data_IF_070850576920
#
_entry.id   IF_070850576920
#
_cell.length_a   1.000
_cell.length_b   1.000
_cell.length_c   1.000
_cell.angle_alpha   90.00
_cell.angle_beta   90.00
_cell.angle_gamma   90.00
#
_symmetry.space_group_name_H-M   'P 1'
#
loop_
_entity.id
_entity.type
_entity.pdbx_description
1 polymer ?
#
# COMPACT_ATOMS: atom_id res chain seq x y z
N UNK A 1 11.28 -15.55 -18.24
CA UNK A 1 12.13 -16.15 -17.26
C UNK A 1 11.28 -16.36 -15.76
N UNK A 2 11.56 -17.33 -15.12
CA UNK A 2 11.25 -18.00 -14.24
C UNK A 2 11.88 -17.02 -12.90
N UNK A 3 11.45 -15.53 -12.73
CA UNK A 3 11.94 -15.40 -11.73
C UNK A 3 11.41 -16.04 -10.35
N UNK A 4 12.02 -17.45 -9.71
CA UNK A 4 11.95 -18.15 -8.91
C UNK A 4 11.97 -17.11 -7.55
N UNK A 5 11.02 -17.30 -6.54
CA UNK A 5 11.30 -16.55 -5.12
C UNK A 5 12.47 -17.96 -4.56
N UNK A 6 13.79 -17.20 -4.41
CA UNK A 6 14.59 -18.08 -4.43
C UNK A 6 15.06 -18.37 -2.43
N UNK A 7 13.50 -18.44 -1.94
CA UNK A 7 13.67 -18.58 -0.31
C UNK A 7 15.12 -17.90 0.14
N UNK A 8 15.28 -16.34 -0.24
CA UNK A 8 16.09 -15.23 0.87
C UNK A 8 17.65 -15.88 0.28
N UNK A 9 18.00 -16.73 -0.42
CA UNK A 9 18.97 -17.45 -0.33
C UNK A 9 20.34 -16.62 -1.89
N UNK A 10 19.69 -15.46 -2.44
CA UNK A 10 20.66 -14.53 -2.85
C UNK A 10 20.95 -13.73 -2.11
N UNK A 11 22.67 -13.76 -2.15
CA UNK A 11 23.82 -13.65 -1.42
C UNK A 11 23.68 -11.83 -1.60
N UNK A 12 23.70 -11.57 -3.40
CA UNK A 12 23.80 -9.87 -3.82
C UNK A 12 23.03 -9.04 -3.05
N UNK A 13 21.79 -9.42 -3.26
CA UNK A 13 20.25 -8.92 -2.76
C UNK A 13 20.59 -8.69 -1.01
N UNK A 14 21.07 -9.79 -0.31
CA UNK A 14 21.40 -9.90 0.80
C UNK A 14 22.70 -8.33 1.01
N UNK A 15 23.59 -8.77 0.29
CA UNK A 15 24.74 -7.54 0.45
C UNK A 15 24.10 -6.10 0.53
N UNK A 16 23.24 -6.19 -0.16
CA UNK A 16 22.60 -4.56 -1.15
C UNK A 16 21.42 -4.18 0.32
N UNK A 17 20.65 -5.36 0.49
CA UNK A 17 19.98 -4.85 2.12
C UNK A 17 20.84 -4.55 3.43
N UNK A 18 22.25 -5.18 3.60
CA UNK A 18 23.12 -5.10 4.79
C UNK A 18 23.47 -3.38 4.43
N UNK A 19 23.71 -3.24 2.94
CA UNK A 19 24.34 -1.60 2.84
C UNK A 19 23.64 -0.59 3.09
N UNK A 20 22.28 -1.16 2.62
CA UNK A 20 21.03 -0.02 3.34
C UNK A 20 20.69 0.30 4.75
N UNK A 21 20.68 -1.29 5.40
CA UNK A 21 20.84 -0.63 6.85
C UNK A 21 22.13 -0.08 7.68
N UNK A 22 23.19 -0.25 6.93
CA UNK A 22 24.72 0.52 7.13
C UNK A 22 24.50 2.02 6.63
N UNK A 23 23.85 2.55 5.59
CA UNK A 23 23.71 3.66 5.47
C UNK A 23 22.52 4.01 5.99
N UNK A 24 21.04 4.02 6.72
CA UNK A 24 20.65 4.34 7.59
C UNK A 24 21.08 4.47 8.96
N UNK A 25 21.52 3.45 9.02
CA UNK A 25 22.45 3.78 10.52
C UNK A 25 23.32 5.09 10.46
N UNK A 26 23.79 5.83 9.34
CA UNK A 26 24.67 6.83 9.23
C UNK A 26 23.60 7.83 8.93
N UNK A 27 22.54 7.75 8.36
CA UNK A 27 21.70 8.86 7.75
C UNK A 27 20.90 9.26 9.33
N UNK A 28 20.43 8.22 10.20
CA UNK A 28 19.94 8.55 11.16
C UNK A 28 20.27 9.33 11.99
N UNK A 29 21.86 9.27 12.58
CA UNK A 29 22.80 9.84 12.98
C UNK A 29 22.68 11.53 12.53
N UNK A 30 22.44 12.09 11.18
CA UNK A 30 23.03 13.52 10.96
C UNK A 30 21.80 14.58 11.69
N UNK A 31 22.77 15.07 12.02
CA UNK A 31 21.85 16.59 12.27
C UNK A 31 20.99 17.19 11.00
N UNK A 32 19.62 17.78 10.89
CA UNK A 32 18.80 18.08 9.81
C UNK A 32 18.06 18.74 10.30
N UNK A 33 17.52 19.78 9.47
CA UNK A 33 16.24 20.85 9.51
C UNK A 33 15.27 20.36 10.12
N UNK A 34 14.95 18.55 10.31
CA UNK A 34 13.97 18.60 11.22
C UNK A 34 14.35 18.15 12.83
N UNK A 35 15.40 17.73 12.98
CA UNK A 35 16.30 17.73 14.37
C UNK A 35 17.84 16.64 14.84
N UNK A 36 17.89 16.52 15.27
CA UNK A 36 19.04 15.41 15.68
C UNK A 36 18.73 14.16 16.11
N UNK A 37 19.49 13.51 16.05
CA UNK A 37 19.69 12.17 16.62
C UNK A 37 18.88 11.93 17.94
N UNK A 38 19.36 12.61 19.07
CA UNK A 38 19.65 12.54 20.51
C UNK A 38 18.10 12.71 20.88
N UNK A 39 17.15 13.74 20.17
CA UNK A 39 15.73 14.16 20.07
C UNK A 39 15.03 13.24 19.58
N UNK A 40 15.40 12.61 18.70
CA UNK A 40 14.77 11.26 17.59
C UNK A 40 14.31 12.36 16.52
N UNK A 41 14.17 13.77 16.87
CA UNK A 41 13.20 14.54 15.93
C UNK A 41 13.70 14.16 14.57
N UNK A 42 15.06 14.27 14.44
CA UNK A 42 15.81 14.21 12.70
C UNK A 42 15.57 12.85 12.29
N UNK A 43 15.30 11.95 12.64
CA UNK A 43 14.17 10.66 11.95
C UNK A 43 13.35 11.09 10.96
N UNK A 44 12.28 12.10 11.55
CA UNK A 44 11.26 12.57 10.42
C UNK A 44 11.59 13.20 9.25
N UNK A 45 12.87 13.49 8.89
CA UNK A 45 13.26 14.26 7.81
C UNK A 45 13.40 13.51 6.76
N UNK A 46 12.36 13.82 5.56
CA UNK A 46 12.03 13.69 4.08
C UNK A 46 13.15 12.79 3.53
N UNK A 47 14.27 12.96 2.85
CA UNK A 47 15.23 13.38 2.34
C UNK A 47 16.75 13.71 2.95
N UNK A 48 17.67 13.35 1.86
CA UNK A 48 19.29 14.11 2.04
C UNK A 48 19.31 13.89 0.62
N UNK A 49 20.62 14.45 0.37
CA UNK A 49 21.58 13.85 -0.36
C UNK A 49 21.73 12.58 -1.16
N UNK A 50 22.06 12.33 -1.99
CA UNK A 50 22.86 10.85 -2.35
C UNK A 50 24.09 10.71 -1.51
N UNK A 51 24.88 11.68 -1.68
CA UNK A 51 26.08 11.28 -0.23
C UNK A 51 25.79 10.95 1.18
N UNK A 52 24.68 11.39 1.35
CA UNK A 52 23.39 11.45 2.47
C UNK A 52 24.29 12.45 3.58
N UNK A 53 24.61 13.13 3.43
CA UNK A 53 24.00 15.20 3.87
C UNK A 53 23.16 15.56 4.21
N UNK A 54 22.67 16.09 4.47
CA UNK A 54 21.45 16.72 5.09
C UNK A 54 20.55 17.97 3.84
N UNK A 55 19.89 17.51 3.22
CA UNK A 55 18.76 18.41 2.74
C UNK A 55 18.82 19.93 3.49
N UNK A 56 19.08 21.16 3.51
CA UNK A 56 19.04 22.10 4.02
C UNK A 56 17.75 23.09 3.59
N UNK A 57 17.75 22.99 2.88
CA UNK A 57 16.28 24.09 2.33
C UNK A 57 14.93 23.61 2.21
N UNK A 58 14.09 24.68 2.37
CA UNK A 58 12.92 24.53 2.41
C UNK A 58 12.08 23.36 1.79
N UNK A 59 11.15 22.66 3.00
CA UNK A 59 10.44 21.24 2.48
C UNK A 59 9.44 21.10 3.04
N UNK A 60 8.52 20.36 2.89
CA UNK A 60 7.92 19.65 3.27
C UNK A 60 7.78 18.53 5.13
N UNK A 61 8.10 19.48 5.85
CA UNK A 61 9.06 18.35 7.05
C UNK A 61 8.25 18.48 8.66
N UNK A 62 8.26 17.86 9.25
CA UNK A 62 8.93 16.29 9.26
C UNK A 62 8.00 15.85 7.86
N UNK A 63 8.49 13.86 7.45
CA UNK A 63 7.20 13.26 7.14
C UNK A 63 7.38 12.11 8.12
N UNK A 64 6.16 11.88 8.76
CA UNK A 64 6.16 10.53 10.21
C UNK A 64 6.34 9.63 9.57
N UNK A 65 5.76 8.99 8.22
CA UNK A 65 5.75 7.78 7.50
C UNK A 65 7.75 6.81 7.52
N UNK A 66 8.26 7.79 6.85
CA UNK A 66 9.45 7.25 6.90
C UNK A 66 10.32 6.68 7.53
N UNK A 67 10.05 6.73 9.12
CA UNK A 67 9.94 5.98 10.07
C UNK A 67 10.03 4.27 10.28
N UNK A 68 8.90 4.65 9.93
CA UNK A 68 7.75 3.37 9.85
C UNK A 68 8.29 2.64 8.99
N UNK A 69 8.13 3.07 7.70
CA UNK A 69 8.37 2.47 6.74
C UNK A 69 9.99 1.52 6.53
N UNK A 70 11.22 2.02 6.90
CA UNK A 70 12.34 1.96 7.31
C UNK A 70 12.28 0.54 8.53
N UNK A 71 11.96 0.62 9.45
CA UNK A 71 11.54 0.17 10.61
C UNK A 71 11.30 -1.46 9.55
N UNK A 72 9.87 -1.10 9.09
CA UNK A 72 9.16 -2.35 8.59
C UNK A 72 10.33 -3.50 7.68
N UNK A 73 10.82 -2.38 7.17
CA UNK A 73 11.70 -3.17 5.83
C UNK A 73 12.71 -3.98 6.35
N UNK A 74 13.38 -3.45 7.44
CA UNK A 74 13.99 -3.92 8.67
C UNK A 74 13.88 -5.33 9.17
N UNK A 75 12.48 -4.95 9.68
CA UNK A 75 12.09 -6.42 10.89
C UNK A 75 11.57 -7.39 9.47
N UNK A 76 11.20 -7.20 8.40
CA UNK A 76 10.99 -8.19 7.10
C UNK A 76 12.01 -8.49 6.95
N UNK A 77 12.75 -8.06 6.57
CA UNK A 77 14.68 -8.92 6.32
C UNK A 77 15.02 -9.67 7.62
N UNK A 78 14.91 -9.15 9.01
CA UNK A 78 15.67 -10.00 9.64
C UNK A 78 14.70 -11.32 9.82
N UNK A 79 12.86 -11.40 9.86
CA UNK A 79 11.94 -12.38 10.05
C UNK A 79 12.13 -12.99 8.60
N UNK A 80 12.10 -12.88 7.78
CA UNK A 80 13.12 -13.20 6.44
C UNK A 80 14.52 -14.24 6.04
N UNK A 81 15.45 -13.83 7.36
CA UNK A 81 16.29 -14.46 7.21
C UNK A 81 16.74 -15.55 7.94
N UNK A 82 15.40 -15.32 9.39
CA UNK A 82 15.42 -16.47 10.08
C UNK A 82 14.46 -17.47 9.69
N UNK A 83 13.21 -17.37 8.61
CA UNK A 83 12.59 -18.12 8.31
C UNK A 83 13.15 -19.06 7.18
N UNK A 84 14.35 -18.82 6.38
CA UNK A 84 15.15 -19.38 5.08
C UNK A 84 16.54 -19.64 5.56
N UNK A 85 17.26 -18.48 6.24
CA UNK A 85 18.55 -19.07 6.51
C UNK A 85 19.06 -20.16 6.92
N UNK A 86 20.41 -20.37 7.67
CA UNK A 86 21.22 -21.50 7.93
C UNK A 86 20.70 -22.09 9.16
N UNK A 87 21.27 -22.56 9.68
CA UNK A 87 21.38 -23.73 10.88
C UNK A 87 22.33 -22.99 12.10
N UNK A 88 21.86 -21.73 12.72
CA UNK A 88 22.51 -21.23 13.48
C UNK A 88 22.08 -19.57 13.65
N UNK A 89 21.23 -19.24 12.57
CA UNK A 89 21.01 -17.78 12.50
C UNK A 89 19.79 -17.26 13.61
N UNK A 90 20.13 -16.94 14.69
CA UNK A 90 18.43 -16.19 15.60
C UNK A 90 18.73 -15.10 15.99
N UNK A 91 17.50 -14.43 16.21
CA UNK A 91 17.42 -13.23 16.77
C UNK A 91 18.31 -12.78 17.11
N UNK A 92 19.20 -12.88 18.01
CA UNK A 92 20.51 -12.37 18.56
C UNK A 92 21.62 -12.32 17.49
N UNK A 93 21.35 -12.62 16.44
CA UNK A 93 22.68 -12.26 15.28
C UNK A 93 21.83 -11.01 14.67
N UNK A 94 21.04 -10.31 15.00
CA UNK A 94 20.38 -9.04 14.92
C UNK A 94 19.99 -7.99 15.78
N UNK A 95 20.51 -8.56 17.04
CA UNK A 95 20.68 -7.36 17.66
C UNK A 95 21.11 -6.12 17.86
N UNK A 96 22.39 -5.66 17.42
CA UNK A 96 23.12 -4.95 16.73
C UNK A 96 22.38 -3.99 15.75
N UNK A 97 21.22 -4.75 14.57
CA UNK A 97 21.00 -3.99 13.78
C UNK A 97 19.33 -3.38 14.57
N UNK A 98 19.32 -4.34 15.07
CA UNK A 98 17.44 -3.84 16.19
C UNK A 98 18.08 -2.60 17.08
N UNK A 99 19.34 -2.54 18.00
CA UNK A 99 19.45 -1.57 18.45
C UNK A 99 20.10 -0.12 17.93
N UNK A 100 20.76 -0.37 16.92
CA UNK A 100 21.10 0.57 16.37
C UNK A 100 20.67 1.25 14.68
N UNK A 101 19.31 0.93 14.61
CA UNK A 101 18.67 1.22 13.43
C UNK A 101 17.48 1.25 13.49
N UNK A 102 16.47 -0.19 14.08
CA UNK A 102 15.53 -0.62 14.04
C UNK A 102 14.89 0.47 14.88
N UNK A 103 14.76 -0.05 16.84
CA UNK A 103 14.73 0.40 17.88
C UNK A 103 14.54 2.12 17.90
N UNK A 104 15.66 2.54 16.99
CA UNK A 104 15.57 4.28 17.08
C UNK A 104 14.50 4.92 16.30
N UNK A 105 13.65 4.05 15.10
CA UNK A 105 12.91 4.20 14.27
C UNK A 105 11.15 3.83 14.84
N UNK A 106 11.39 2.98 15.86
CA UNK A 106 10.46 2.17 16.65
C UNK A 106 9.98 3.16 17.81
N UNK A 107 10.73 4.18 18.19
CA UNK A 107 11.08 4.53 19.40
C UNK A 107 10.41 6.07 19.27
N UNK A 108 10.79 6.62 17.64
CA UNK A 108 10.27 7.60 17.33
C UNK A 108 9.02 7.38 17.28
N UNK A 109 8.20 6.35 16.05
CA UNK A 109 6.89 6.36 15.95
C UNK A 109 6.37 6.41 17.29
N UNK A 110 6.78 5.24 18.14
CA UNK A 110 5.93 5.11 19.62
C UNK A 110 5.83 6.53 20.36
N UNK A 111 7.03 7.33 20.01
CA UNK A 111 6.91 9.06 21.03
C UNK A 111 6.17 9.59 20.03
N UNK A 112 5.80 10.23 18.46
CA UNK A 112 5.57 10.89 18.06
C UNK A 112 4.52 10.58 16.81
N UNK A 113 3.92 9.80 16.90
CA UNK A 113 2.58 9.57 16.24
C UNK A 113 1.49 10.23 16.29
N UNK A 114 1.59 11.05 17.29
CA UNK A 114 0.30 11.86 17.86
C UNK A 114 0.36 13.90 17.36
N UNK A 115 1.78 14.07 17.10
CA UNK A 115 2.34 15.10 16.62
C UNK A 115 1.23 14.88 14.39
N UNK A 116 1.88 16.26 14.46
CA UNK A 116 1.38 16.24 12.76
C UNK A 116 2.78 16.19 11.83
N UNK A 117 2.32 16.11 11.14
CA UNK A 117 3.49 16.03 9.68
C UNK A 117 3.13 16.08 8.18
N UNK A 118 3.68 16.34 7.43
CA UNK A 118 3.42 16.26 6.44
C UNK A 118 2.56 14.26 5.64
N UNK A 119 1.91 14.70 4.97
CA UNK A 119 1.46 13.15 4.25
C UNK A 119 2.78 12.74 3.37
N UNK A 120 2.76 11.24 2.71
CA UNK A 120 3.65 10.77 1.72
C UNK A 120 3.42 11.05 0.35
N UNK A 121 2.92 12.54 0.23
CA UNK A 121 2.79 12.86 -0.86
C UNK A 121 3.83 14.46 -0.82
N UNK A 122 3.86 14.60 0.35
CA UNK A 122 5.10 15.74 0.76
C UNK A 122 3.98 17.54 0.61
N UNK A 123 2.52 17.38 0.80
CA UNK A 123 1.78 18.54 0.75
C UNK A 123 1.40 19.21 1.84
N UNK A 124 0.31 18.17 2.72
CA UNK A 124 -0.40 18.46 3.29
C UNK A 124 0.02 18.57 4.91
N UNK A 125 -0.07 19.03 5.95
CA UNK A 125 0.15 19.21 7.26
C UNK A 125 -0.65 18.68 7.95
N UNK A 126 -1.13 17.81 8.38
CA UNK A 126 -2.06 16.62 9.27
C UNK A 126 -1.89 15.51 10.08
N UNK A 127 -2.44 14.36 10.21
CA UNK A 127 -2.71 13.28 9.99
C UNK A 127 -3.07 12.44 9.55
N UNK A 128 -2.38 11.15 8.53
CA UNK A 128 -2.79 10.75 7.32
C UNK A 128 -3.25 9.24 7.95
N UNK A 129 -3.70 8.78 7.29
CA UNK A 129 -4.25 7.45 6.93
C UNK A 129 -3.08 6.64 6.62
N UNK A 130 -2.50 6.44 5.49
CA UNK A 130 -1.21 5.77 5.17
C UNK A 130 0.01 5.87 6.53
N UNK A 131 0.24 7.06 7.12
CA UNK A 131 0.91 7.55 7.61
C UNK A 131 0.89 6.39 8.97
N UNK A 132 -0.54 6.24 9.75
CA UNK A 132 -0.85 6.24 10.64
C UNK A 132 -1.24 4.47 10.65
N UNK A 133 -1.15 3.97 9.98
CA UNK A 133 -1.18 2.65 9.31
C UNK A 133 0.07 1.70 8.82
N UNK A 134 1.24 2.64 8.87
CA UNK A 134 2.36 2.32 8.57
C UNK A 134 2.93 1.72 9.82
N UNK A 135 2.74 3.42 11.07
CA UNK A 135 3.32 3.32 12.43
C UNK A 135 2.46 2.32 13.18
N UNK A 136 1.39 1.75 12.70
CA UNK A 136 0.96 1.05 13.88
C UNK A 136 1.80 -0.28 13.29
N UNK A 137 1.45 -1.09 12.32
CA UNK A 137 2.62 -2.05 11.74
C UNK A 137 3.72 -2.07 12.10
N UNK A 138 4.51 -0.70 11.80
CA UNK A 138 5.89 -0.95 12.66
C UNK A 138 6.16 -1.28 14.11
N UNK A 139 4.88 -0.65 14.73
CA UNK A 139 5.31 -1.28 16.09
C UNK A 139 4.60 -2.19 16.62
N UNK A 140 3.66 -3.01 16.16
CA UNK A 140 3.23 -4.55 16.05
C UNK A 140 4.32 -5.26 15.99
N UNK A 141 5.17 -5.04 14.18
CA UNK A 141 6.27 -5.91 14.41
C UNK A 141 7.13 -6.13 15.26
N UNK A 142 7.21 -4.34 15.38
CA UNK A 142 8.95 -4.26 16.39
C UNK A 142 8.40 -4.89 17.64
N UNK A 143 7.25 -4.72 18.21
CA UNK A 143 7.05 -5.38 19.81
C UNK A 143 7.26 -6.67 19.46
N UNK A 144 6.71 -7.73 18.85
CA UNK A 144 7.17 -9.06 18.51
C UNK A 144 8.67 -9.56 18.47
N UNK A 145 9.73 -8.51 17.73
CA UNK A 145 11.10 -8.74 18.09
C UNK A 145 11.51 -8.28 18.76
N UNK A 146 11.18 -6.91 19.49
CA UNK A 146 11.86 -6.85 21.16
C UNK A 146 11.82 -7.74 22.17
N UNK A 147 10.41 -8.11 21.89
CA UNK A 147 10.30 -9.42 22.74
C UNK A 147 10.98 -10.97 22.59
N UNK A 148 11.04 -10.79 21.75
CA UNK A 148 12.02 -11.93 21.20
C UNK A 148 13.63 -12.13 21.37
N UNK A 149 13.99 -10.29 21.56
CA UNK A 149 15.22 -10.20 22.05
C UNK A 149 15.60 -9.74 23.23
N UNK A 150 14.67 -9.92 24.15
CA UNK A 150 14.07 -9.99 25.68
C UNK A 150 14.04 -8.37 25.98
N UNK A 151 13.46 -7.61 24.96
CA UNK A 151 13.39 -6.00 25.44
C UNK A 151 11.69 -6.07 25.68
N UNK A 152 11.66 -6.42 27.01
CA UNK A 152 10.45 -6.61 27.54
C UNK A 152 9.59 -5.31 27.64
N UNK A 153 10.05 -4.35 28.40
CA UNK A 153 9.68 -2.93 28.73
C UNK A 153 9.03 -2.27 27.10
N UNK A 154 10.81 -2.41 26.19
CA UNK A 154 10.19 -1.83 24.72
C UNK A 154 8.80 -2.92 24.10
N UNK A 155 9.34 -4.05 24.11
CA UNK A 155 7.85 -4.70 23.42
C UNK A 155 6.32 -4.36 24.16
N UNK A 156 6.12 -3.92 25.63
CA UNK A 156 5.28 -3.59 25.82
C UNK A 156 4.55 -2.19 25.61
N UNK A 157 5.62 -0.96 25.79
CA UNK A 157 5.75 0.40 25.05
C UNK A 157 5.20 -0.04 23.56
N UNK A 158 5.85 -0.58 22.40
CA UNK A 158 4.92 -0.16 20.97
C UNK A 158 4.07 -0.63 21.32
N UNK A 159 3.89 -2.28 22.08
CA UNK A 159 2.27 -2.70 21.78
C UNK A 159 1.20 -2.09 22.09
N UNK A 160 1.36 -1.00 23.37
CA UNK A 160 0.71 -0.53 23.92
C UNK A 160 0.15 1.01 22.95
N UNK A 161 1.15 1.35 22.17
CA UNK A 161 1.08 2.80 21.31
C UNK A 161 0.44 2.02 20.32
N UNK A 162 0.74 1.09 19.80
CA UNK A 162 -0.13 0.10 18.77
C UNK A 162 -1.58 0.12 19.03
N UNK A 163 -2.07 -0.35 20.35
CA UNK A 163 -3.08 -0.07 20.60
C UNK A 163 -4.10 1.07 20.53
N UNK A 164 -3.88 2.14 21.16
CA UNK A 164 -3.96 3.47 21.02
C UNK A 164 -3.94 3.65 19.52
N UNK A 165 -2.86 3.96 18.79
CA UNK A 165 -3.13 4.11 17.53
C UNK A 165 -4.26 2.92 16.74
N UNK A 166 -4.23 2.06 17.07
CA UNK A 166 -5.90 1.23 16.55
C UNK A 166 -6.86 1.85 16.73
N UNK A 167 -7.27 2.47 17.46
CA UNK A 167 -8.53 3.07 18.26
C UNK A 167 -8.40 4.48 17.82
N UNK A 168 -7.62 4.90 17.63
CA UNK A 168 -7.36 6.22 17.01
C UNK A 168 -7.76 6.57 15.18
N UNK A 169 -7.01 5.11 14.69
CA UNK A 169 -7.35 4.91 13.48
C UNK A 169 -9.03 4.33 13.02
N UNK A 170 -9.34 3.44 13.33
CA UNK A 170 -11.29 3.45 14.09
C UNK A 170 -11.46 4.30 13.79
N UNK A 171 -11.74 5.24 14.70
CA UNK A 171 -12.50 6.24 15.77
C UNK A 171 -12.47 7.47 13.92
N UNK A 172 -11.07 7.71 12.95
CA UNK A 172 -11.32 9.00 12.57
C UNK A 172 -11.10 9.39 11.11
N UNK A 173 -10.83 7.84 10.54
CA UNK A 173 -10.30 7.91 9.28
C UNK A 173 -11.49 7.11 8.63
N UNK A 174 -12.47 6.64 9.01
CA UNK A 174 -13.97 6.51 8.30
C UNK A 174 -14.86 7.48 8.44
N UNK A 175 -15.16 8.22 7.26
CA UNK A 175 -16.35 9.12 7.47
C UNK A 175 -17.75 8.71 6.91
N UNK A 176 -18.23 8.06 7.76
CA UNK A 176 -20.22 7.58 7.34
C UNK A 176 -20.75 8.47 6.83
N UNK A 177 -20.95 9.68 6.62
CA UNK A 177 -21.16 10.63 5.66
C UNK A 177 -21.12 10.12 4.26
N UNK A 178 -19.86 10.49 3.97
CA UNK A 178 -19.44 10.02 2.68
C UNK A 178 -19.62 8.56 2.42
N UNK A 179 -18.99 7.72 3.36
CA UNK A 179 -19.38 6.16 3.47
C UNK A 179 -18.11 5.90 2.38
N UNK A 180 -16.59 6.35 2.91
CA UNK A 180 -15.64 5.93 2.18
C UNK A 180 -14.43 6.14 3.81
N UNK A 181 -13.37 6.22 3.80
CA UNK A 181 -11.93 6.52 4.31
C UNK A 181 -11.61 7.79 3.73
N UNK A 182 -11.54 8.61 4.42
CA UNK A 182 -10.37 9.69 4.48
C UNK A 182 -9.14 9.55 4.81
N UNK A 183 -8.25 10.16 3.28
CA UNK A 183 -6.83 10.37 3.62
C UNK A 183 -6.06 11.03 5.31
N UNK A 184 -6.48 12.24 4.62
CA UNK A 184 -6.39 12.89 6.00
C UNK A 184 -7.52 13.68 7.11
N UNK A 185 -7.24 13.54 8.22
CA UNK A 185 -8.20 13.52 9.33
C UNK A 185 -8.59 15.29 9.27
N UNK A 186 -9.66 15.56 9.70
CA UNK A 186 -9.63 17.11 9.70
C UNK A 186 -9.91 18.01 8.30
N UNK A 187 -9.07 17.43 7.62
CA UNK A 187 -9.23 18.37 6.25
C UNK A 187 -10.75 18.29 5.31
N UNK A 188 -10.93 19.18 5.50
CA UNK A 188 -12.30 19.63 4.49
C UNK A 188 -12.41 20.31 3.01
N UNK A 189 -11.24 20.42 2.03
CA UNK A 189 -10.42 20.93 1.09
C UNK A 189 -10.67 20.03 -0.15
N UNK A 190 -10.26 18.77 0.49
CA UNK A 190 -10.42 17.54 -0.60
C UNK A 190 -11.56 16.23 0.17
N UNK A 191 -11.94 16.30 -1.01
CA UNK A 191 -12.92 14.55 -0.96
C UNK A 191 -12.54 13.61 0.01
N UNK A 192 -11.53 13.41 0.26
CA UNK A 192 -10.38 12.07 1.19
C UNK A 192 -10.49 11.05 0.69
N UNK A 193 -10.29 10.98 -0.47
CA UNK A 193 -9.98 9.81 -1.78
C UNK A 193 -8.93 10.31 -2.21
N UNK A 194 -7.89 9.14 -1.76
CA UNK A 194 -6.65 9.45 -2.31
C UNK A 194 -6.10 7.72 -2.84
N UNK A 195 -5.85 7.42 -3.38
CA UNK A 195 -4.54 6.03 -3.35
C UNK A 195 -3.84 5.79 -2.45
N UNK A 196 -3.70 6.64 -1.31
CA UNK A 196 -2.62 6.50 -0.67
C UNK A 196 -3.59 5.72 0.79
N UNK A 197 -4.90 6.02 0.37
CA UNK A 197 -5.94 4.53 1.41
C UNK A 197 -5.07 3.04 1.34
N UNK A 198 -5.28 3.22 -0.61
CA UNK A 198 -4.54 1.70 -0.86
C UNK A 198 -3.01 1.26 -0.26
N UNK A 199 -1.95 2.11 -0.57
CA UNK A 199 -1.32 1.92 -0.24
C UNK A 199 -0.98 1.79 1.17
N UNK A 200 -1.71 2.11 2.01
CA UNK A 200 -1.91 2.34 3.42
C UNK A 200 -2.32 1.15 3.81
N UNK A 201 -3.26 0.41 3.57
CA UNK A 201 -3.86 -0.79 3.38
C UNK A 201 -2.87 -1.86 3.23
N UNK A 202 -2.19 -2.16 2.09
CA UNK A 202 -1.20 -2.78 1.27
C UNK A 202 0.02 -2.77 2.77
N UNK A 203 0.81 -1.66 2.58
CA UNK A 203 1.86 -1.79 3.72
C UNK A 203 1.72 -1.75 4.79
N UNK A 204 0.56 -1.97 5.78
CA UNK A 204 0.00 -2.70 6.87
C UNK A 204 -0.15 -4.03 6.68
N UNK A 205 0.15 -4.79 5.54
CA UNK A 205 -0.38 -6.04 5.53
C UNK A 205 0.86 -6.85 5.69
N UNK A 206 0.87 -8.18 6.33
CA UNK A 206 2.28 -8.89 6.54
C UNK A 206 2.14 -9.60 4.98
N UNK A 207 2.70 -8.73 4.18
CA UNK A 207 2.84 -9.88 3.06
C UNK A 207 3.96 -11.03 2.94
N UNK A 208 4.70 -10.98 4.00
CA UNK A 208 5.63 -11.68 3.83
C UNK A 208 5.12 -12.90 4.39
N UNK A 209 3.88 -13.35 5.48
CA UNK A 209 3.48 -14.10 5.97
C UNK A 209 1.79 -14.04 5.22
N UNK A 210 1.49 -13.65 4.40
CA UNK A 210 0.34 -13.41 3.95
C UNK A 210 -0.32 -14.60 2.96
N UNK A 211 -1.26 -15.41 3.62
CA UNK A 211 -1.33 -16.92 3.17
C UNK A 211 -2.47 -16.85 2.51
N UNK A 212 -3.37 -15.75 2.04
CA UNK A 212 -4.55 -15.56 1.72
C UNK A 212 -5.73 -15.10 2.89
N UNK A 213 -5.10 -15.37 3.97
CA UNK A 213 -6.03 -15.88 5.47
C UNK A 213 -6.12 -13.85 6.24
N UNK A 214 -7.04 -13.81 6.47
CA UNK A 214 -7.16 -12.72 7.57
C UNK A 214 -6.33 -12.94 9.14
N UNK A 215 -5.68 -11.62 9.26
CA UNK A 215 -5.18 -11.92 10.43
C UNK A 215 -6.16 -11.19 11.45
N UNK A 216 -6.34 -11.71 12.86
CA UNK A 216 -7.50 -10.67 14.18
C UNK A 216 -6.94 -9.45 13.84
N UNK A 217 -5.84 -9.30 14.31
CA UNK A 217 -5.29 -7.67 14.13
C UNK A 217 -5.04 -6.91 13.32
N UNK A 218 -5.66 -7.07 11.68
CA UNK A 218 -5.51 -6.62 10.54
C UNK A 218 -7.16 -5.24 10.57
N UNK A 219 -6.38 -4.15 10.72
CA UNK A 219 -7.58 -2.98 10.42
C UNK A 219 -7.37 -2.46 9.26
N UNK A 220 -8.60 -2.30 8.54
CA UNK A 220 -8.76 -1.60 7.34
C UNK A 220 -7.74 -2.72 6.40
N UNK A 221 -7.64 -3.72 5.92
CA UNK A 221 -7.25 -4.72 5.05
C UNK A 221 -7.70 -4.32 3.64
N UNK A 222 -7.07 -4.97 2.44
CA UNK A 222 -7.10 -4.95 1.05
C UNK A 222 -8.80 -5.13 0.59
N UNK A 223 -9.61 -6.37 1.55
CA UNK A 223 -10.32 -6.80 1.20
C UNK A 223 -11.73 -6.08 2.31
N UNK A 224 -11.33 -5.18 2.79
CA UNK A 224 -12.12 -4.48 4.26
C UNK A 224 -13.49 -3.76 2.89
N UNK A 225 -14.82 -4.10 3.78
CA UNK A 225 -16.03 -3.29 3.24
C UNK A 225 -15.03 -1.20 2.70
N UNK A 226 -14.58 -0.66 4.26
CA UNK A 226 -14.45 0.38 4.10
C UNK A 226 -13.08 0.56 2.95
N UNK A 227 -12.23 -0.08 3.03
CA UNK A 227 -11.22 -0.21 1.84
C UNK A 227 -11.63 -0.10 0.12
N UNK A 228 -13.11 -1.37 0.12
CA UNK A 228 -13.45 -1.79 -1.15
C UNK A 228 -14.45 -0.20 -1.64
N UNK A 229 -15.01 0.21 -0.60
CA UNK A 229 -16.10 1.41 -0.69
C UNK A 229 -14.86 2.34 -1.28
N UNK A 230 -14.52 2.94 -0.59
CA UNK A 230 -13.19 3.74 -0.95
C UNK A 230 -12.30 3.74 -2.39
N UNK A 231 -12.02 2.02 -2.65
CA UNK A 231 -11.60 1.83 -4.11
C UNK A 231 -12.87 2.89 -5.28
N UNK A 232 -13.50 1.97 -4.87
CA UNK A 232 -15.27 1.95 -6.20
C UNK A 232 -14.83 3.38 -6.26
N UNK A 233 -15.37 4.49 -5.37
CA UNK A 233 -15.65 5.78 -5.42
C UNK A 233 -14.43 6.22 -5.84
N UNK A 234 -13.06 6.11 -5.44
CA UNK A 234 -11.66 6.78 -6.12
C UNK A 234 -11.71 6.23 -7.87
N UNK A 235 -11.92 5.14 -8.17
CA UNK A 235 -11.99 4.73 -9.52
C UNK A 235 -12.75 5.07 -10.15
N UNK A 236 -14.13 5.31 -10.33
CA UNK A 236 -15.00 5.85 -10.39
C UNK A 236 -14.90 7.12 -11.08
N UNK A 237 -14.14 8.34 -9.95
CA UNK A 237 -13.61 9.30 -10.20
C UNK A 237 -12.69 9.40 -11.42
N UNK A 238 -11.52 8.94 -10.90
CA UNK A 238 -10.67 8.81 -12.02
C UNK A 238 -10.98 8.01 -13.53
N UNK A 239 -11.85 7.38 -13.11
CA UNK A 239 -12.79 6.75 -14.46
C UNK A 239 -12.96 8.25 -15.53
N UNK A 240 -13.58 8.80 -14.80
CA UNK A 240 -14.28 10.04 -15.88
C UNK A 240 -12.95 11.94 -15.85
N UNK A 241 -12.24 11.90 -15.11
CA UNK A 241 -11.66 13.11 -14.47
C UNK A 241 -10.37 12.69 -16.05
N UNK A 242 -9.88 11.33 -16.26
CA UNK A 242 -8.69 12.04 -17.29
C UNK A 242 -9.57 11.06 -18.99
N UNK A 243 -9.21 12.27 -19.32
CA UNK A 243 -9.72 12.30 -21.12
C UNK A 243 -8.93 10.89 -22.05
N UNK A 244 -7.54 9.90 -21.32
CA UNK A 244 -7.27 9.12 -21.95
C UNK A 244 -7.78 8.09 -21.04
N UNK A 245 -8.50 7.79 -20.26
CA UNK A 245 -9.22 7.02 -19.63
C UNK A 245 -10.37 6.59 -20.01
N UNK A 246 -11.13 7.77 -20.99
CA UNK A 246 -12.55 7.92 -21.64
C UNK A 246 -12.10 7.24 -23.27
N UNK A 247 -11.05 8.14 -23.30
CA UNK A 247 -10.75 7.34 -24.73
C UNK A 247 -10.16 5.98 -25.19
N UNK A 248 -9.38 5.19 -24.08
CA UNK A 248 -9.29 3.74 -23.61
C UNK A 248 -10.75 3.02 -23.38
N UNK A 249 -12.11 3.82 -22.57
CA UNK A 249 -13.10 2.67 -22.29
C UNK A 249 -13.89 2.96 -23.79
N UNK A 250 -13.89 3.45 -24.41
CA UNK A 250 -14.60 3.94 -25.87
C UNK A 250 -14.13 3.08 -26.66
N UNK A 251 -12.98 2.44 -26.55
CA UNK A 251 -12.30 1.75 -27.49
C UNK A 251 -12.71 -0.19 -27.43
N UNK A 252 -12.96 -0.02 -25.77
CA UNK A 252 -12.97 -1.19 -25.45
C UNK A 252 -14.44 -1.49 -26.02
N UNK A 253 -15.86 -0.29 -25.53
CA UNK A 253 -17.31 -0.16 -26.20
C UNK A 253 -17.36 -0.84 -27.58
N UNK A 254 -16.48 -0.47 -28.51
CA UNK A 254 -16.72 -0.38 -29.16
C UNK A 254 -16.01 -1.92 -30.29
N UNK A 255 -15.52 -2.69 -29.32
CA UNK A 255 -15.02 -4.06 -29.19
C UNK A 255 -15.40 -5.14 -28.81
N UNK A 256 -17.30 -4.19 -27.96
CA UNK A 256 -18.27 -4.76 -26.93
C UNK A 256 -17.88 -5.68 -26.21
N UNK A 257 -16.66 -5.00 -25.12
CA UNK A 257 -15.93 -5.42 -24.20
C UNK A 257 -16.94 -4.64 -23.16
N UNK A 258 -17.20 -5.48 -21.87
CA UNK A 258 -18.02 -4.77 -21.05
C UNK A 258 -16.72 -3.38 -20.16
N UNK A 259 -17.50 -2.51 -20.38
CA UNK A 259 -16.19 -1.37 -19.75
C UNK A 259 -16.38 -1.37 -18.08
N UNK A 260 -17.45 -1.82 -17.69
CA UNK A 260 -17.21 -1.86 -16.13
C UNK A 260 -16.02 -2.68 -15.55
N UNK A 261 -15.88 -3.68 -16.30
CA UNK A 261 -14.66 -4.39 -16.01
C UNK A 261 -13.48 -4.20 -16.52
N UNK A 262 -13.09 -2.85 -17.25
CA UNK A 262 -12.04 -2.20 -17.75
C UNK A 262 -11.12 -1.02 -17.29
N UNK A 263 -9.96 -1.82 -16.85
CA UNK A 263 -9.08 -1.04 -15.90
C UNK A 263 -8.46 0.26 -16.46
N UNK A 264 -8.54 1.53 -15.63
CA UNK A 264 -8.01 2.71 -15.98
C UNK A 264 -6.98 3.42 -15.02
N UNK A 265 -6.14 4.28 -15.90
CA UNK A 265 -5.04 5.00 -15.04
C UNK A 265 -5.78 5.80 -13.67
N UNK A 266 -4.86 5.40 -13.06
CA UNK A 266 -5.52 6.22 -11.48
C UNK A 266 -4.29 7.07 -11.06
N UNK A 267 -4.64 8.01 -10.58
CA UNK A 267 -3.76 8.99 -9.82
C UNK A 267 -3.30 9.10 -8.20
N UNK A 268 -3.28 10.12 -7.59
CA UNK A 268 -3.33 10.40 -6.31
C UNK A 268 -4.46 10.46 -5.93
N UNK A 269 -4.77 11.52 -5.84
CA UNK A 269 -6.15 12.28 -5.32
C UNK A 269 -7.47 13.00 -6.54
N UNK A 270 -8.18 13.08 -6.20
CA UNK A 270 -9.45 14.19 -7.22
C UNK A 270 -8.80 15.32 -7.88
N UNK A 271 -8.42 16.26 -6.50
CA UNK A 271 -7.81 17.44 -6.24
C UNK A 271 -6.55 17.64 -6.63
N UNK A 272 -5.57 16.64 -7.37
CA UNK A 272 -4.10 16.42 -7.66
C UNK A 272 -4.28 17.97 -9.02
N UNK A 273 -2.90 18.72 -8.57
CA UNK A 273 -2.79 19.94 -9.70
C UNK A 273 -1.48 19.36 -9.93
N UNK A 274 -0.37 18.73 -9.31
CA UNK A 274 1.03 18.13 -9.67
C UNK A 274 1.10 17.41 -11.19
N UNK A 275 1.44 18.40 -12.32
CA UNK A 275 1.66 17.14 -13.16
C UNK A 275 2.88 16.66 -13.67
N UNK A 276 3.84 16.75 -12.59
CA UNK A 276 4.87 16.09 -12.50
C UNK A 276 6.26 17.31 -12.60
N UNK A 277 6.07 18.39 -12.93
CA UNK A 277 6.95 19.46 -12.91
C UNK A 277 6.34 20.39 -12.27
N UNK A 278 5.71 20.94 -12.70
CA UNK A 278 4.86 22.18 -12.02
C UNK A 278 3.22 22.04 -11.36
N UNK A 279 2.88 23.02 -11.00
CA UNK A 279 1.15 23.00 -10.84
C UNK A 279 0.44 22.92 -11.41
N UNK A 280 -0.57 22.44 -12.38
CA UNK A 280 -1.57 22.50 -13.15
C UNK A 280 -2.57 21.82 -13.04
N UNK A 281 -2.30 20.58 -13.59
CA UNK A 281 -3.42 19.13 -13.59
C UNK A 281 -2.71 17.90 -13.38
N UNK A 282 -3.46 17.41 -12.03
CA UNK A 282 -2.73 15.98 -11.88
C UNK A 282 -3.11 14.95 -12.64
N UNK A 283 -1.83 14.13 -13.44
CA UNK A 283 -2.61 12.84 -13.89
C UNK A 283 -2.44 11.87 -13.43
N UNK A 284 -2.77 10.33 -14.12
CA UNK A 284 -2.27 8.65 -13.60
C UNK A 284 -1.04 9.05 -13.21
N UNK A 285 -0.44 8.09 -11.95
CA UNK A 285 0.85 7.56 -11.83
C UNK A 285 0.62 6.07 -11.90
N UNK A 286 1.98 5.44 -12.55
CA UNK A 286 2.47 4.15 -12.36
C UNK A 286 1.99 3.68 -11.39
N UNK A 287 2.88 3.66 -9.89
CA UNK A 287 2.27 3.35 -8.99
C UNK A 287 1.33 2.89 -8.97
N UNK A 288 0.22 4.40 -8.28
CA UNK A 288 -1.23 4.17 -8.28
C UNK A 288 -1.65 3.59 -9.20
N UNK A 289 -1.91 3.01 -10.32
CA UNK A 289 -2.80 1.89 -11.04
C UNK A 289 -2.02 0.71 -10.82
N UNK A 290 -0.71 0.78 -10.32
CA UNK A 290 -0.21 -1.15 -9.80
C UNK A 290 -1.01 -1.18 -8.36
N UNK A 291 -0.86 -0.40 -7.46
CA UNK A 291 -1.43 -0.49 -6.11
C UNK A 291 -2.96 -0.87 -6.74
N UNK A 292 -3.64 -0.52 -7.44
CA UNK A 292 -5.10 -0.91 -7.61
C UNK A 292 -5.36 -2.26 -7.75
N UNK A 293 -4.47 -2.59 -9.22
CA UNK A 293 -4.54 -3.96 -9.21
C UNK A 293 -3.61 -5.34 -8.28
N UNK A 294 -2.54 -4.05 -7.06
CA UNK A 294 -2.68 -5.18 -5.95
C UNK A 294 -3.41 -5.62 -5.23
N UNK A 295 -4.67 -4.35 -4.63
CA UNK A 295 -5.59 -4.70 -3.88
C UNK A 295 -6.79 -5.31 -4.57
N UNK A 296 -6.91 -5.89 -5.66
CA UNK A 296 -7.72 -6.59 -6.36
C UNK A 296 -7.26 -7.83 -6.30
N UNK A 297 -5.75 -8.38 -6.68
CA UNK A 297 -5.35 -9.37 -6.39
C UNK A 297 -5.70 -10.17 -4.74
N UNK A 298 -5.46 -8.83 -4.00
CA UNK A 298 -5.00 -9.50 -2.25
C UNK A 298 -6.77 -9.75 -2.18
N UNK A 299 -7.68 -8.66 -2.92
CA UNK A 299 -9.10 -9.51 -2.26
C UNK A 299 -9.70 -10.86 -2.80
N UNK A 300 -8.93 -10.90 -4.07
CA UNK A 300 -9.01 -12.48 -5.09
C UNK A 300 -8.56 -13.79 -4.13
N UNK A 301 -7.31 -13.22 -3.28
CA UNK A 301 -6.57 -14.25 -2.72
C UNK A 301 -6.93 -14.37 -1.75
N UNK A 302 -7.64 -13.17 -1.26
CA UNK A 302 -8.33 -13.66 0.20
C UNK A 302 -9.57 -14.23 0.04
N UNK A 303 -10.74 -13.75 -1.00
CA UNK A 303 -11.86 -14.66 -1.12
C UNK A 303 -11.33 -16.03 -1.21
N UNK A 304 -10.34 -16.44 -2.08
CA UNK A 304 -10.62 -18.14 -3.02
C UNK A 304 -10.10 -18.81 -1.94
N UNK A 305 -8.93 -17.89 -0.83
CA UNK A 305 -8.50 -19.47 0.39
C UNK A 305 -9.60 -19.01 1.40
N UNK A 306 -10.65 -18.86 1.28
CA UNK A 306 -12.25 -18.75 2.46
C UNK A 306 -12.62 -20.34 2.67
N UNK A 307 -13.21 -20.80 3.99
CA UNK A 307 -13.32 -22.25 4.04
C UNK A 307 -14.86 -22.07 3.61
N UNK A 308 -15.66 -23.41 3.00
CA UNK A 308 -16.99 -23.57 2.20
C UNK A 308 -17.96 -23.22 2.55
N UNK A 309 -17.78 -23.03 4.47
CA UNK A 309 -19.18 -22.02 4.89
C UNK A 309 -19.46 -20.70 4.88
N UNK A 310 -18.18 -20.36 4.43
CA UNK A 310 -17.39 -18.63 4.07
C UNK A 310 -19.11 -18.33 2.52
N UNK A 311 -20.12 -17.27 3.50
CA UNK A 311 -20.37 -16.38 3.09
C UNK A 311 -19.87 -15.21 2.38
N UNK A 312 -19.80 -15.05 1.02
CA UNK A 312 -20.24 -13.38 0.67
C UNK A 312 -21.47 -12.89 0.83
N UNK A 313 -21.54 -11.62 1.64
CA UNK A 313 -22.40 -10.76 2.01
C UNK A 313 -22.55 -9.53 0.96
N UNK A 314 -23.13 -8.89 0.36
CA UNK A 314 -23.33 -7.61 0.26
C UNK A 314 -23.76 -5.96 1.30
N UNK A 315 -22.64 -5.56 1.34
CA UNK A 315 -23.52 -4.29 2.05
C UNK A 315 -23.52 -3.00 0.94
N UNK A 316 -24.26 -1.64 1.84
CA UNK A 316 -24.61 -0.40 0.80
C UNK A 316 -23.29 -0.19 0.31
N UNK A 317 -21.99 -0.16 1.07
CA UNK A 317 -20.80 0.11 0.77
C UNK A 317 -19.81 -0.59 -0.11
N UNK A 318 -20.35 -1.66 -0.19
CA UNK A 318 -19.63 -2.47 -0.87
C UNK A 318 -20.39 -3.39 -2.15
N UNK A 319 -21.66 -2.98 -2.51
CA UNK A 319 -22.68 -3.27 -3.47
C UNK A 319 -22.01 -2.95 -4.92
N UNK A 320 -21.50 -1.58 -5.12
CA UNK A 320 -20.99 -0.48 -5.81
C UNK A 320 -19.83 -1.27 -6.92
N UNK A 321 -19.00 -2.08 -5.94
CA UNK A 321 -17.69 -2.46 -6.27
C UNK A 321 -18.49 -4.55 -6.77
N UNK A 322 -18.37 -5.27 -5.88
CA UNK A 322 -18.77 -6.39 -5.70
C UNK A 322 -19.81 -6.79 -6.90
N UNK A 323 -21.11 -5.85 -6.72
CA UNK A 323 -22.08 -6.23 -7.56
C UNK A 323 -21.67 -6.19 -9.22
N UNK A 324 -20.23 -5.27 -9.27
CA UNK A 324 -19.87 -5.35 -10.79
C UNK A 324 -19.38 -6.90 -11.17
N UNK A 325 -19.19 -7.42 -10.32
CA UNK A 325 -18.20 -8.77 -10.68
C UNK A 325 -19.77 -9.86 -10.16
N UNK A 326 -20.75 -9.46 -9.97
CA UNK A 326 -21.82 -10.37 -9.26
C UNK A 326 -23.18 -10.40 -10.36
N UNK A 327 -22.64 -9.07 -11.42
CA UNK A 327 -23.49 -8.83 -12.51
C UNK A 327 -23.39 -10.29 -13.50
N UNK A 328 -24.62 -11.04 -13.89
CA UNK A 328 -25.09 -12.38 -14.84
C UNK A 328 -24.51 -12.95 -14.15
N UNK A 329 -24.54 -13.36 -12.38
CA UNK A 329 -24.33 -14.40 -11.33
C UNK A 329 -25.99 -14.74 -11.34
N UNK A 330 -26.96 -16.00 -11.50
CA UNK A 330 -27.93 -16.49 -11.51
C UNK A 330 -28.43 -15.74 -10.16
N UNK A 331 -29.57 -15.05 -9.79
CA UNK A 331 -30.46 -14.84 -8.45
C UNK A 331 -30.27 -13.34 -8.14
N UNK A 332 -28.36 -12.83 -8.76
CA UNK A 332 -28.26 -11.70 -8.37
C UNK A 332 -29.23 -10.15 -9.07
N UNK A 333 -29.56 -9.63 -8.46
CA UNK A 333 -30.25 -8.43 -8.43
C UNK A 333 -29.52 -7.25 -7.41
N UNK A 334 -28.80 -5.98 -8.18
CA UNK A 334 -29.07 -4.76 -8.01
C UNK A 334 -29.53 -4.16 -6.98
N UNK A 335 -31.05 -4.34 -6.93
CA UNK A 335 -31.61 -4.58 -5.55
C UNK A 335 -32.12 -4.70 -4.75
N UNK A 336 -31.82 -6.20 -4.41
CA UNK A 336 -31.86 -6.86 -3.46
C UNK A 336 -30.86 -7.17 -2.95
N UNK A 337 -30.98 -6.35 -1.52
CA UNK A 337 -29.78 -5.93 -0.15
C UNK A 337 -29.57 -7.89 0.48
N UNK A 338 -30.27 -8.37 0.13
CA UNK A 338 -30.46 -10.15 0.99
C UNK A 338 -29.37 -10.88 -0.12
N UNK A 339 -29.17 -10.43 -1.20
CA UNK A 339 -28.42 -11.37 -1.94
C UNK A 339 -26.62 -11.68 -1.17
N UNK A 340 -26.80 -13.21 -0.67
CA UNK A 340 -25.63 -13.63 -0.45
C UNK A 340 -25.06 -15.33 -1.97
N UNK A 341 -23.84 -14.88 -1.36
CA UNK A 341 -22.80 -15.83 -1.88
C UNK A 341 -22.36 -16.99 -1.41
N UNK A 342 -22.31 -18.13 -1.79
CA UNK A 342 -21.93 -19.34 -0.80
C UNK A 342 -20.43 -19.35 -1.06
N UNK A 343 -19.08 -19.73 -0.62
CA UNK A 343 -17.82 -19.88 -1.18
C UNK A 343 -18.02 -21.82 -1.71
N UNK A 344 -18.99 -22.18 -1.50
CA UNK A 344 -19.15 -23.66 -1.96
C UNK A 344 -20.15 -23.72 -3.61
N UNK A 345 -20.07 -22.41 -3.88
CA UNK A 345 -21.20 -22.08 -5.27
C UNK A 345 -20.01 -22.23 -6.15
N UNK A 346 -20.54 -22.90 -7.63
CA UNK A 346 -19.39 -23.13 -8.64
C UNK A 346 -19.15 -21.42 -9.11
N UNK A 347 -20.37 -20.34 -9.26
CA UNK A 347 -20.86 -19.07 -9.54
C UNK A 347 -19.27 -18.11 -8.33
N UNK A 348 -18.89 -18.39 -7.51
CA UNK A 348 -18.00 -17.53 -6.64
C UNK A 348 -16.60 -17.94 -7.09
N UNK A 349 -16.09 -18.96 -7.28
CA UNK A 349 -15.17 -19.28 -8.75
C UNK A 349 -15.21 -18.10 -9.04
N UNK A 350 -16.23 -17.83 -10.74
CA UNK A 350 -16.97 -16.98 -10.95
C UNK A 350 -15.75 -15.67 -11.07
N UNK A 351 -16.65 -15.48 -9.91
CA UNK A 351 -16.63 -13.77 -9.43
C UNK A 351 -15.39 -14.15 -9.01
N UNK A 352 -14.50 -14.73 -8.37
CA UNK A 352 -12.94 -14.77 -7.72
C UNK A 352 -12.23 -14.65 -9.22
N UNK A 353 -12.36 -14.78 -10.58
CA UNK A 353 -12.35 -15.13 -11.52
C UNK A 353 -12.23 -13.32 -12.23
N UNK A 354 -13.53 -12.89 -12.43
CA UNK A 354 -13.80 -11.54 -12.90
C UNK A 354 -12.64 -10.47 -11.58
N UNK A 355 -12.24 -11.04 -11.06
CA UNK A 355 -11.67 -9.64 -9.93
C UNK A 355 -10.38 -9.90 -10.50
N UNK A 356 -9.83 -11.05 -10.27
CA UNK A 356 -8.86 -11.40 -11.28
C UNK A 356 -8.11 -10.40 -12.11
N UNK A 357 -9.31 -10.93 -13.29
CA UNK A 357 -9.56 -10.05 -14.64
C UNK A 357 -9.23 -8.38 -14.65
N UNK A 358 -9.96 -8.58 -13.39
CA UNK A 358 -10.06 -6.64 -13.60
C UNK A 358 -9.05 -6.07 -13.21
N UNK A 359 -8.01 -7.10 -11.82
CA UNK A 359 -6.75 -6.75 -11.60
C UNK A 359 -6.00 -6.32 -12.83
N UNK A 360 -6.08 -7.43 -13.58
CA UNK A 360 -5.26 -7.39 -15.03
C UNK A 360 -5.36 -6.41 -16.04
N UNK A 361 -6.53 -5.91 -16.02
CA UNK A 361 -6.95 -5.17 -16.97
C UNK A 361 -6.05 -3.31 -16.57
N UNK A 362 -5.62 -3.54 -14.74
CA UNK A 362 -5.37 -2.24 -14.70
C UNK A 362 -3.17 -2.50 -14.76
N UNK A 363 -3.17 -3.64 -15.29
CA UNK A 363 -1.56 -4.08 -15.58
C UNK A 363 -1.28 -4.13 -17.18
N UNK A 364 -2.49 -4.17 -17.67
CA UNK A 364 -2.55 -3.20 -18.94
C UNK A 364 -2.42 -2.05 -19.20
N UNK A 365 -3.09 -1.13 -18.28
CA UNK A 365 -2.77 0.36 -18.39
C UNK A 365 -0.99 0.74 -18.44
N UNK A 366 -0.32 0.01 -17.80
CA UNK A 366 0.53 0.35 -17.25
C UNK A 366 1.59 -0.60 -18.33
N UNK A 367 1.09 -1.27 -19.47
CA UNK A 367 1.56 -2.05 -20.10
C UNK A 367 1.75 -0.93 -21.66
N UNK A 368 0.06 -0.31 -21.65
CA UNK A 368 0.04 0.45 -22.67
C UNK A 368 0.72 1.78 -22.67
N UNK A 369 1.64 2.19 -21.22
CA UNK A 369 1.90 3.29 -20.90
C UNK A 369 3.39 3.45 -20.77
N UNK A 370 4.01 2.68 -20.41
CA UNK A 370 5.29 2.47 -20.39
C UNK A 370 5.91 2.51 -21.58
N UNK A 371 7.58 3.09 -21.75
CA UNK A 371 7.74 2.67 -23.37
C UNK A 371 8.40 1.26 -23.72
N UNK A 372 9.04 1.51 -25.15
CA UNK A 372 9.14 0.25 -25.34
C UNK A 372 10.56 -1.30 -24.59
N UNK A 373 11.08 0.06 -24.01
CA UNK A 373 12.10 -0.88 -23.04
C UNK A 373 11.41 -1.47 -21.63
N UNK A 374 10.46 -1.10 -21.08
CA UNK A 374 9.52 -0.90 -20.22
C UNK A 374 9.84 -0.39 -19.13
N UNK A 375 10.25 1.24 -19.28
CA UNK A 375 10.61 2.12 -18.25
C UNK A 375 9.59 2.93 -18.03
N UNK A 376 9.13 2.88 -16.75
CA UNK A 376 8.06 3.52 -15.86
C UNK A 376 8.75 4.77 -15.70
N UNK A 377 7.95 6.04 -15.82
CA UNK A 377 8.37 7.27 -15.08
C UNK A 377 7.27 7.54 -13.78
N UNK A 378 7.26 8.58 -13.20
CA UNK A 378 6.40 9.00 -12.04
C UNK A 378 5.10 8.76 -12.68
N UNK A 379 4.71 9.53 -13.57
CA UNK A 379 2.97 9.63 -13.92
C UNK A 379 3.41 9.58 -15.67
N UNK A 380 1.96 9.64 -16.23
CA UNK A 380 1.99 9.67 -17.75
C UNK A 380 0.66 10.25 -17.90
N UNK A 381 0.98 10.93 -18.77
CA UNK A 381 -0.20 11.93 -19.24
C UNK A 381 -1.57 11.93 -19.35
N UNK A 382 -2.37 12.76 -18.68
CA UNK A 382 -3.84 12.32 -18.68
C UNK A 382 -5.01 12.68 -19.88
N UNK A 383 -3.86 13.87 -21.30
CA UNK A 383 -4.28 13.66 -22.59
C UNK A 383 -3.81 12.44 -23.44
N UNK A 384 -2.36 12.09 -23.19
CA UNK A 384 -2.08 11.52 -24.23
C UNK A 384 -1.33 10.40 -23.94
N UNK A 385 -1.33 9.60 -22.93
CA UNK A 385 -0.73 8.55 -22.30
C UNK A 385 0.55 8.53 -22.12
N UNK A 386 1.71 9.37 -22.23
CA UNK A 386 2.63 9.48 -22.15
C UNK A 386 3.39 10.04 -21.39
N UNK A 387 4.76 9.55 -20.86
CA UNK A 387 5.30 9.33 -19.48
C UNK A 387 5.74 10.80 -19.43
N UNK A 388 5.53 11.02 -17.86
CA UNK A 388 5.70 12.52 -17.72
C UNK A 388 6.44 12.29 -15.96
N UNK A 389 6.91 13.54 -15.40
CA UNK A 389 7.46 13.35 -14.42
C UNK A 389 8.88 12.60 -14.11
N UNK A 390 9.31 12.20 -12.72
CA UNK A 390 10.70 11.81 -12.57
C UNK A 390 10.95 10.57 -13.39
N UNK A 391 11.86 10.52 -14.54
CA UNK A 391 12.18 9.22 -14.87
C UNK A 391 12.57 8.26 -14.23
N UNK A 392 12.07 7.17 -14.53
CA UNK A 392 12.83 5.46 -13.97
C UNK A 392 12.01 5.62 -12.43
N UNK A 393 11.02 6.05 -12.05
CA UNK A 393 10.74 5.66 -11.09
C UNK A 393 10.61 4.75 -10.32
N UNK A 394 11.98 4.88 -8.93
CA UNK A 394 11.67 3.00 -8.59
C UNK A 394 10.63 2.80 -7.46
N UNK A 395 9.85 3.66 -7.16
CA UNK A 395 8.55 3.67 -6.67
C UNK A 395 7.72 2.95 -7.15
N UNK A 396 7.36 3.26 -8.76
CA UNK A 396 6.83 3.04 -9.55
C UNK A 396 7.21 1.25 -10.33
N UNK A 397 8.13 0.99 -10.01
CA UNK A 397 9.01 -0.20 -10.47
C UNK A 397 8.43 -1.54 -9.29
N UNK A 398 8.88 -0.81 -7.89
CA UNK A 398 8.19 -1.44 -6.86
C UNK A 398 7.13 -2.43 -6.62
N UNK A 399 5.61 -1.08 -6.80
CA UNK A 399 4.66 -1.23 -7.00
C UNK A 399 4.22 -1.97 -8.26
N UNK A 400 4.56 -2.09 -9.30
CA UNK A 400 4.06 -2.95 -10.35
C UNK A 400 5.09 -4.66 -9.50
N UNK A 401 6.06 -4.20 -9.48
CA UNK A 401 7.14 -5.95 -9.08
C UNK A 401 5.85 -6.77 -8.14
N UNK A 402 4.88 -6.31 -7.04
CA UNK A 402 4.51 -6.21 -5.79
C UNK A 402 3.44 -6.64 -6.85
N UNK A 403 2.72 -6.30 -7.43
CA UNK A 403 1.30 -6.55 -7.61
C UNK A 403 1.65 -7.84 -8.75
N UNK A 404 2.67 -7.53 -9.92
CA UNK A 404 2.68 -8.75 -10.57
C UNK A 404 2.94 -9.75 -9.69
N UNK A 405 4.17 -10.14 -8.18
CA UNK A 405 4.05 -11.17 -7.60
C UNK A 405 3.22 -11.56 -6.88
N UNK A 406 1.98 -10.80 -6.27
CA UNK A 406 0.57 -10.88 -5.88
C UNK A 406 -0.32 -11.71 -6.74
N UNK A 407 -0.52 -11.66 -8.35
CA UNK A 407 -0.82 -12.26 -9.30
C UNK A 407 -0.48 -13.38 -9.44
N UNK A 408 1.05 -13.54 -9.28
CA UNK A 408 1.56 -15.07 -9.73
C UNK A 408 1.14 -15.83 -8.46
N UNK A 409 0.99 -15.23 -7.23
CA UNK A 409 0.88 -15.96 -6.28
C UNK A 409 -0.84 -16.91 -6.04
N UNK A 410 -1.67 -15.74 -6.30
CA UNK A 410 -2.69 -16.47 -6.45
C UNK A 410 -3.44 -16.92 -7.89
N UNK A 411 -2.91 -17.16 -8.63
CA UNK A 411 -3.22 -17.53 -10.00
C UNK A 411 -2.52 -18.96 -9.75
N UNK A 412 -1.55 -18.73 -8.82
CA UNK A 412 -0.69 -20.42 -8.71
C UNK A 412 -1.65 -21.28 -7.27
N UNK A 413 -2.12 -20.62 -6.84
CA UNK A 413 -3.35 -21.48 -6.19
C UNK A 413 -4.48 -21.79 -6.86
N UNK A 414 -4.67 -20.90 -8.16
CA UNK A 414 -6.26 -21.36 -8.20
C UNK A 414 -6.17 -22.79 -9.39
N UNK A 415 -4.51 -23.10 -9.40
CA UNK A 415 -4.51 -24.28 -10.82
C UNK A 415 -4.90 -25.74 -10.37
#
# INVERSE_FOLDING_TARGET
MNYADNDATNATLRDIIYDYINSSRIIQRQSNPSGTFENLEGLGEPKFKVDGRPFTAPWGRPQRDGPALRAIAMLNFVNTELKYNESGVTYESFRDIFDNVIRPDLDYVGLKWQYDGFDLWEELKGKHFFTSMCHRRALISGSDLAQKLGYADAAIFYQTQASYLTQFISDYFYDHKKGHLVETFGNHKRSGLDSALFLGSIHALDLLLWSGKADVTDIYPPYSDEVLASLVQHITDMRYRYPINLRRLKTFESLGVNISLVGIGVGRYPEDVYNGVAESEGNPWFLCTATVSHTLYLLADYLYTRTSDFTLKLTEHTLPLLGMFLDKIEGFDWSDPSFELKRSSPDFDTVVLRILAYGDSFLDVIREHVDSKGSMSEQFSRYDGYMRGAEDLTWSYGAFWSAVRQRKLVYGRIK
#
